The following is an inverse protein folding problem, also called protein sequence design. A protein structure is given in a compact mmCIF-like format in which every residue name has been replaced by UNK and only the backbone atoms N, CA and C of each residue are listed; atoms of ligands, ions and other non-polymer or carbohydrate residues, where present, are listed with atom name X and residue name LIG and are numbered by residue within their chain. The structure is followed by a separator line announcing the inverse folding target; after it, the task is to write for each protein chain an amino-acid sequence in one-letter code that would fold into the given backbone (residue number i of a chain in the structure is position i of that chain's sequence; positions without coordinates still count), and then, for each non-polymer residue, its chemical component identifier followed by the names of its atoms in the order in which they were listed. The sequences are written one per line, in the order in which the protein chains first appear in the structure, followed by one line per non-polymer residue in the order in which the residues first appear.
data_IF_679336686225
#
_entry.id   IF_679336686225
#
_cell.length_a   1.000
_cell.length_b   1.000
_cell.length_c   1.000
_cell.angle_alpha   90.00
_cell.angle_beta   90.00
_cell.angle_gamma   90.00
#
_symmetry.space_group_name_H-M   'P 1'
#
loop_
_entity.id
_entity.type
_entity.pdbx_description
1 polymer ?
#
# COMPACT_ATOMS: atom_id res chain seq x y z
N UNK A 1 4.40 -30.09 -28.85
CA UNK A 1 3.70 -29.48 -29.20
C UNK A 1 3.81 -28.61 -27.80
N UNK A 2 3.95 -27.25 -28.36
CA UNK A 2 3.35 -25.97 -27.36
C UNK A 2 2.53 -25.82 -26.96
N UNK A 3 1.79 -25.89 -26.10
CA UNK A 3 0.53 -25.42 -25.54
C UNK A 3 0.03 -24.35 -25.75
N UNK A 4 -0.60 -23.81 -26.66
CA UNK A 4 -0.84 -22.20 -26.83
C UNK A 4 -1.98 -21.66 -25.57
N UNK A 5 -1.13 -21.27 -24.79
CA UNK A 5 -2.32 -20.37 -23.56
C UNK A 5 -3.23 -19.45 -24.37
N UNK A 6 -4.06 -19.73 -24.23
CA UNK A 6 -5.20 -18.97 -24.63
C UNK A 6 -5.50 -17.97 -23.59
N UNK A 7 -4.77 -16.63 -23.86
CA UNK A 7 -5.12 -15.52 -22.85
C UNK A 7 -6.62 -15.65 -22.70
N UNK A 8 -6.96 -15.56 -21.70
CA UNK A 8 -8.46 -15.26 -21.25
C UNK A 8 -8.88 -14.20 -21.97
N UNK A 9 -9.92 -14.18 -22.97
CA UNK A 9 -10.52 -12.49 -23.35
C UNK A 9 -10.55 -11.52 -22.46
N UNK A 10 -9.98 -10.55 -22.31
CA UNK A 10 -9.81 -9.49 -21.48
C UNK A 10 -11.13 -8.87 -21.37
N UNK A 11 -10.65 -9.92 -19.48
CA UNK A 11 -11.90 -9.26 -18.22
C UNK A 11 -12.05 -8.25 -18.74
N UNK A 12 -13.62 -7.66 -18.96
CA UNK A 12 -13.59 -6.35 -18.89
C UNK A 12 -13.56 -5.49 -17.18
N UNK A 13 -13.09 -4.94 -17.03
CA UNK A 13 -12.29 -4.15 -15.21
C UNK A 13 -11.69 -4.94 -15.16
N UNK A 14 -10.55 -5.87 -14.71
CA UNK A 14 -9.47 -6.65 -14.54
C UNK A 14 -9.58 -5.77 -13.21
N UNK A 15 -8.82 -4.57 -12.60
CA UNK A 15 -8.21 -3.87 -12.03
C UNK A 15 -9.07 -2.75 -11.84
N UNK A 16 -9.48 -2.15 -10.78
CA UNK A 16 -10.30 -1.07 -10.44
C UNK A 16 -8.81 -0.24 -9.41
N UNK A 17 -8.80 0.71 -9.61
CA UNK A 17 -7.75 1.72 -9.69
C UNK A 17 -8.41 3.07 -8.33
N UNK A 18 -8.12 3.06 -7.47
CA UNK A 18 -8.46 4.24 -6.77
C UNK A 18 -7.19 5.07 -6.30
N UNK A 19 -7.57 6.65 -7.11
CA UNK A 19 -5.99 7.70 -6.83
C UNK A 19 -6.51 8.11 -5.63
N UNK A 20 -5.72 8.27 -5.01
CA UNK A 20 -6.27 9.54 -3.68
C UNK A 20 -6.02 11.07 -4.39
N UNK A 21 -6.61 11.82 -3.75
CA UNK A 21 -6.33 13.18 -4.54
C UNK A 21 -7.03 14.02 -3.92
N UNK A 22 -6.94 15.24 -3.67
CA UNK A 22 -8.03 16.01 -3.12
C UNK A 22 -8.66 17.56 -4.10
N UNK A 23 -9.58 18.66 -4.01
CA UNK A 23 -10.16 18.83 -5.20
C UNK A 23 -8.86 19.78 -6.01
N UNK A 24 -8.18 20.87 -4.73
CA UNK A 24 -7.68 21.70 -5.65
C UNK A 24 -6.40 20.92 -6.41
N UNK A 25 -6.05 19.76 -6.41
CA UNK A 25 -4.92 18.89 -7.13
C UNK A 25 -6.06 18.74 -8.42
N UNK A 26 -6.34 18.97 -9.25
CA UNK A 26 -6.94 19.41 -10.57
C UNK A 26 -5.67 19.13 -11.25
N UNK A 27 -4.30 19.45 -11.37
CA UNK A 27 -3.49 19.67 -12.07
C UNK A 27 -2.76 18.41 -12.39
N UNK A 28 -2.29 17.67 -10.95
CA UNK A 28 -2.21 16.16 -10.96
C UNK A 28 -2.90 15.11 -11.78
N UNK A 29 -4.29 15.31 -11.02
CA UNK A 29 -5.48 14.53 -12.31
C UNK A 29 -5.16 14.76 -13.43
N UNK A 30 -5.21 15.88 -14.40
CA UNK A 30 -4.72 16.25 -15.49
C UNK A 30 -3.35 15.50 -16.38
N UNK A 31 -2.36 15.33 -15.28
CA UNK A 31 -0.94 14.91 -15.70
C UNK A 31 -1.60 13.80 -15.57
N UNK A 32 -1.88 13.11 -14.84
CA UNK A 32 -2.22 11.66 -14.81
C UNK A 32 -3.09 11.33 -16.38
N UNK A 33 -4.22 12.13 -16.91
CA UNK A 33 -5.43 11.92 -17.82
C UNK A 33 -4.06 12.00 -18.84
N UNK A 34 -3.68 12.47 -19.07
CA UNK A 34 -2.54 13.11 -20.50
C UNK A 34 -1.76 12.15 -20.53
N UNK A 35 -1.39 11.51 -19.37
CA UNK A 35 0.40 10.47 -19.59
C UNK A 35 -0.67 9.03 -19.17
N UNK A 36 -0.24 8.65 -17.89
CA UNK A 36 0.05 7.14 -17.78
C UNK A 36 -1.44 6.46 -18.23
N UNK A 37 -2.48 7.34 -17.83
CA UNK A 37 -4.19 7.42 -18.56
C UNK A 37 -4.44 7.04 -19.74
N UNK A 38 -3.51 7.25 -20.86
CA UNK A 38 -3.69 6.91 -21.88
C UNK A 38 -3.25 5.19 -22.19
N UNK A 39 -2.95 4.92 -21.27
CA UNK A 39 -2.50 3.33 -21.42
C UNK A 39 -3.80 2.61 -22.06
N UNK A 40 -3.31 1.79 -23.31
CA UNK A 40 -4.37 1.15 -23.77
C UNK A 40 -5.04 0.19 -23.13
N UNK A 41 -5.39 -0.33 -22.09
CA UNK A 41 -6.13 -0.85 -21.17
C UNK A 41 -6.82 -0.32 -20.44
N UNK A 42 -6.56 1.36 -19.96
CA UNK A 42 -7.05 2.26 -19.11
C UNK A 42 -8.64 2.15 -19.70
N UNK A 43 -9.47 2.11 -19.32
CA UNK A 43 -10.51 2.34 -19.68
C UNK A 43 -11.71 1.12 -20.18
N UNK A 44 -10.91 -0.18 -20.27
CA UNK A 44 -11.15 -1.48 -20.48
C UNK A 44 -10.96 -2.18 -19.38
N UNK A 45 -9.92 -2.82 -19.22
CA UNK A 45 -9.54 -3.73 -17.73
C UNK A 45 -9.09 -3.03 -16.87
N UNK A 46 -8.37 -1.82 -17.35
CA UNK A 46 -7.96 -1.01 -15.93
C UNK A 46 -9.11 0.29 -15.62
N UNK A 47 -10.33 0.63 -14.65
CA UNK A 47 -11.32 1.12 -14.50
C UNK A 47 -10.26 2.25 -13.44
N UNK A 48 -10.02 3.33 -13.59
CA UNK A 48 -9.61 4.40 -12.60
C UNK A 48 -10.18 5.37 -11.98
N UNK A 49 -10.21 5.62 -10.38
CA UNK A 49 -11.38 6.63 -10.15
C UNK A 49 -10.33 7.71 -9.32
N UNK A 50 -10.45 8.68 -9.79
CA UNK A 50 -10.07 9.86 -8.64
C UNK A 50 -11.05 9.91 -7.29
N UNK A 51 -10.28 9.56 -5.75
CA UNK A 51 -10.92 9.43 -5.07
C UNK A 51 -10.63 11.31 -3.98
N UNK A 52 -12.19 11.28 -4.36
CA UNK A 52 -12.32 13.09 -3.68
C UNK A 52 -12.73 12.73 -1.81
N UNK A 53 -12.09 13.24 -0.92
CA UNK A 53 -13.21 13.39 0.15
C UNK A 53 -14.02 14.64 0.38
N UNK A 54 -15.03 14.29 0.24
CA UNK A 54 -16.45 15.10 -0.39
C UNK A 54 -16.76 15.92 1.53
N UNK A 55 -16.67 14.70 2.48
CA UNK A 55 -17.49 15.09 3.54
C UNK A 55 -17.11 16.89 4.22
N UNK A 56 -17.93 17.38 4.42
CA UNK A 56 -17.38 18.90 4.72
C UNK A 56 -16.92 19.98 4.11
N UNK A 57 -16.74 19.40 2.58
CA UNK A 57 -16.22 20.52 1.47
C UNK A 57 -17.24 21.61 1.40
N UNK A 58 -16.08 22.95 1.17
CA UNK A 58 -16.89 23.82 1.07
C UNK A 58 -18.04 24.05 -0.13
N UNK A 59 -19.17 24.21 -0.59
CA UNK A 59 -20.15 24.40 -1.41
C UNK A 59 -19.76 24.22 -2.82
N UNK A 60 -18.30 25.42 -3.14
CA UNK A 60 -18.22 26.01 -3.93
C UNK A 60 -16.97 25.07 -4.54
N UNK A 61 -16.15 24.59 -4.05
CA UNK A 61 -15.17 23.38 -4.09
C UNK A 61 -15.92 21.94 -4.58
N UNK A 62 -16.97 21.70 -3.88
CA UNK A 62 -17.76 20.53 -4.50
C UNK A 62 -18.47 21.40 -5.50
N UNK A 63 -18.92 22.31 -5.77
CA UNK A 63 -19.47 22.24 -7.38
C UNK A 63 -18.39 22.69 -8.41
N UNK A 64 -17.31 22.99 -8.13
CA UNK A 64 -16.50 22.71 -8.87
C UNK A 64 -15.64 21.79 -9.40
N UNK A 65 -15.09 20.65 -8.11
CA UNK A 65 -15.10 19.24 -8.27
C UNK A 65 -16.41 18.23 -9.23
N UNK A 66 -17.18 18.62 -8.97
CA UNK A 66 -18.87 18.15 -9.57
C UNK A 66 -18.95 18.42 -10.77
N UNK A 67 -18.54 19.77 -11.35
CA UNK A 67 -17.70 20.10 -12.69
C UNK A 67 -16.75 19.34 -13.35
N UNK A 68 -15.73 18.79 -12.77
CA UNK A 68 -14.86 18.23 -13.48
C UNK A 68 -15.27 16.91 -13.62
N UNK A 69 -16.14 16.33 -12.47
CA UNK A 69 -16.38 15.30 -12.81
C UNK A 69 -17.47 14.61 -13.78
N UNK A 70 -18.13 15.85 -14.24
CA UNK A 70 -19.37 16.08 -15.19
C UNK A 70 -18.32 16.01 -16.89
N UNK A 71 -17.34 16.76 -16.95
CA UNK A 71 -16.45 16.90 -18.01
C UNK A 71 -15.89 15.18 -18.33
N UNK A 72 -15.09 14.82 -16.95
CA UNK A 72 -14.19 13.77 -17.25
C UNK A 72 -14.59 12.68 -16.95
N UNK A 73 -15.85 12.49 -16.12
CA UNK A 73 -16.74 11.19 -15.69
C UNK A 73 -15.60 10.07 -14.77
N UNK A 74 -14.62 10.45 -14.51
CA UNK A 74 -13.28 9.48 -13.59
C UNK A 74 -13.01 10.03 -12.13
N UNK A 75 -13.88 10.35 -11.70
CA UNK A 75 -13.90 11.16 -9.77
C UNK A 75 -14.96 9.85 -9.32
N UNK A 76 -14.64 9.67 -7.74
CA UNK A 76 -15.28 9.14 -6.84
C UNK A 76 -15.97 10.21 -5.56
N UNK A 77 -16.70 10.40 -4.86
CA UNK A 77 -16.82 11.31 -4.12
C UNK A 77 -17.42 10.60 -2.90
N UNK A 78 -16.45 10.63 -1.54
CA UNK A 78 -16.59 9.46 -0.77
C UNK A 78 -16.76 10.38 0.44
N UNK A 79 -17.88 10.36 0.97
CA UNK A 79 -18.29 10.73 2.37
C UNK A 79 -17.55 10.45 3.64
N UNK A 80 -16.18 10.84 3.32
CA UNK A 80 -15.01 11.12 4.21
C UNK A 80 -15.05 12.21 4.86
N UNK A 81 -14.74 12.83 5.68
CA UNK A 81 -14.05 13.87 6.04
C UNK A 81 -12.54 15.01 5.09
N UNK A 82 -12.91 15.71 4.51
CA UNK A 82 -12.42 16.54 4.24
C UNK A 82 -11.05 16.68 4.44
N UNK A 83 -9.79 17.61 3.23
CA UNK A 83 -8.64 17.80 4.58
C UNK A 83 -8.73 19.05 5.74
N UNK A 84 -9.54 19.91 5.64
CA UNK A 84 -9.91 20.15 6.77
C UNK A 84 -10.53 20.06 7.77
N UNK A 85 -11.13 18.61 7.85
CA UNK A 85 -12.03 17.62 9.00
C UNK A 85 -11.68 16.99 9.46
N UNK A 86 -10.36 16.62 9.15
CA UNK A 86 -9.80 15.12 10.01
C UNK A 86 -8.32 15.15 9.48
N UNK A 87 -7.14 15.24 10.71
CA UNK A 87 -5.83 14.74 10.28
C UNK A 87 -6.06 13.68 9.02
N UNK A 88 -4.52 14.28 8.53
CA UNK A 88 -4.27 13.44 6.72
C UNK A 88 -4.48 12.03 7.12
N UNK A 89 -3.60 11.46 8.12
CA UNK A 89 -3.36 9.74 8.69
C UNK A 89 -4.77 9.44 8.49
N UNK A 90 -5.52 9.53 9.52
CA UNK A 90 -7.10 9.52 9.69
C UNK A 90 -8.10 9.28 8.09
N UNK A 91 -7.98 10.82 7.26
CA UNK A 91 -8.26 10.45 6.23
C UNK A 91 -8.06 9.72 5.61
N UNK A 92 -6.63 9.25 4.88
CA UNK A 92 -6.39 8.51 4.12
C UNK A 92 -6.84 6.79 4.35
N UNK A 93 -6.62 6.60 5.48
CA UNK A 93 -6.85 5.44 6.59
C UNK A 93 -8.40 4.94 5.72
N UNK A 94 -9.75 6.34 6.47
CA UNK A 94 -10.74 5.90 6.17
C UNK A 94 -10.99 6.15 4.11
N UNK A 95 -10.44 6.45 3.58
CA UNK A 95 -10.47 6.83 2.05
C UNK A 95 -10.20 5.46 1.43
N UNK A 96 -9.34 4.68 2.24
CA UNK A 96 -8.51 3.83 1.64
C UNK A 96 -10.17 2.35 1.97
N UNK A 97 -10.48 2.47 2.77
CA UNK A 97 -11.46 1.63 3.16
C UNK A 97 -12.82 1.85 3.04
N UNK A 98 -12.92 3.26 2.17
CA UNK A 98 -14.50 3.79 1.73
C UNK A 98 -13.96 3.19 0.16
N UNK A 99 -13.17 2.96 0.06
CA UNK A 99 -12.52 2.83 -2.15
C UNK A 99 -12.84 1.28 -2.33
N UNK A 100 -12.31 0.66 -0.52
CA UNK A 100 -12.62 -0.78 -1.06
C UNK A 100 -13.77 -1.28 -1.22
N UNK A 101 -14.51 -0.71 -0.08
CA UNK A 101 -16.33 -0.78 -0.13
C UNK A 101 -16.55 -0.51 -1.52
N UNK A 102 -16.34 0.62 -2.10
CA UNK A 102 -16.92 1.29 -3.15
C UNK A 102 -16.68 0.55 -4.69
N UNK A 103 -14.95 -0.07 -4.59
CA UNK A 103 -14.61 -0.31 -5.88
C UNK A 103 -15.68 -1.34 -6.96
N UNK A 104 -16.24 -2.38 -5.92
CA UNK A 104 -17.07 -3.63 -6.38
C UNK A 104 -17.98 -2.98 -7.21
N UNK A 105 -18.66 -1.73 -6.86
CA UNK A 105 -19.94 -0.95 -7.93
C UNK A 105 -19.24 -0.37 -8.87
N UNK A 106 -18.34 0.33 -8.99
CA UNK A 106 -17.27 0.51 -10.04
C UNK A 106 -16.80 -0.22 -10.90
N UNK A 107 -16.57 -1.34 -10.61
CA UNK A 107 -15.58 -2.43 -11.24
C UNK A 107 -16.21 -4.25 -10.67
N UNK A 108 -17.20 -4.04 -11.12
CA UNK A 108 -17.77 -5.34 -10.61
C UNK A 108 -16.95 -6.85 -10.62
N UNK A 109 -16.39 -6.95 -12.01
CA UNK A 109 -15.60 -7.87 -12.23
C UNK A 109 -14.09 -7.88 -12.26
N UNK A 110 -13.89 -6.86 -11.33
CA UNK A 110 -12.85 -6.87 -10.30
C UNK A 110 -12.12 -8.13 -9.36
N UNK A 111 -10.82 -8.38 -10.07
CA UNK A 111 -9.89 -9.52 -9.55
C UNK A 111 -9.07 -8.93 -8.30
N UNK A 112 -8.71 -7.17 -8.88
CA UNK A 112 -7.55 -6.48 -8.05
C UNK A 112 -8.35 -5.31 -7.97
N UNK A 113 -8.30 -4.66 -6.33
CA UNK A 113 -8.92 -3.51 -6.17
C UNK A 113 -7.22 -2.73 -5.77
N UNK A 114 -6.74 -1.72 -6.36
CA UNK A 114 -5.79 -0.93 -6.00
C UNK A 114 -5.59 0.71 -5.70
N UNK A 115 -4.88 0.83 -5.19
CA UNK A 115 -4.52 2.32 -4.42
C UNK A 115 -3.53 2.67 -4.95
N UNK A 116 -3.23 4.17 -5.76
CA UNK A 116 -2.10 5.15 -5.62
C UNK A 116 -2.60 6.64 -4.97
N UNK A 117 -1.14 7.09 -4.81
CA UNK A 117 -1.16 8.62 -4.71
C UNK A 117 -1.57 9.48 -5.96
N UNK A 118 -1.76 10.41 -6.16
CA UNK A 118 -1.99 11.12 -7.65
C UNK A 118 -0.39 11.82 -7.75
N UNK A 119 0.48 11.58 -7.45
CA UNK A 119 1.80 11.58 -7.73
C UNK A 119 2.67 10.75 -7.80
N UNK A 120 1.92 9.61 -8.76
CA UNK A 120 2.55 8.61 -8.95
C UNK A 120 2.35 8.23 -10.85
N UNK A 121 3.08 7.82 -11.43
CA UNK A 121 3.41 7.25 -12.86
C UNK A 121 3.06 5.34 -12.76
N UNK A 122 1.99 5.20 -13.53
CA UNK A 122 2.40 3.61 -13.50
C UNK A 122 2.14 3.16 -14.88
N UNK A 123 2.90 2.48 -15.03
CA UNK A 123 2.44 1.63 -16.46
C UNK A 123 1.95 0.51 -16.41
N UNK A 124 0.17 0.80 -16.70
CA UNK A 124 -0.51 0.27 -16.52
C UNK A 124 -0.97 -0.81 -17.26
N UNK A 125 -0.07 -1.34 -18.30
CA UNK A 125 -0.05 -2.39 -19.32
C UNK A 125 0.53 -3.72 -18.71
N UNK A 126 2.05 -3.09 -18.29
CA UNK A 126 3.15 -4.22 -17.61
C UNK A 126 2.55 -4.65 -16.53
N UNK A 127 1.61 -3.52 -16.12
CA UNK A 127 1.37 -3.92 -14.09
C UNK A 127 0.32 -4.68 -14.07
N UNK A 128 -0.69 -4.03 -15.32
CA UNK A 128 -1.92 -5.47 -15.21
C UNK A 128 -1.55 -7.10 -15.75
N UNK A 129 -0.43 -7.05 -16.42
CA UNK A 129 0.41 -8.07 -16.81
C UNK A 129 0.71 -9.04 -15.63
N UNK A 130 1.49 -8.19 -15.32
CA UNK A 130 2.49 -8.82 -13.53
C UNK A 130 1.16 -8.90 -12.74
N UNK A 131 -0.14 -8.56 -12.47
CA UNK A 131 -1.18 -8.77 -11.75
C UNK A 131 -1.90 -10.29 -12.21
N UNK A 132 -1.50 -10.80 -13.61
CA UNK A 132 -1.84 -11.39 -13.96
C UNK A 132 -1.20 -12.60 -13.83
N UNK A 133 -0.21 -12.55 -14.13
CA UNK A 133 1.14 -13.42 -13.47
C UNK A 133 0.90 -14.06 -12.38
N UNK A 134 0.43 -13.07 -11.34
CA UNK A 134 0.48 -13.22 -9.88
C UNK A 134 -0.89 -14.27 -9.61
N UNK A 135 -1.80 -13.71 -10.11
CA UNK A 135 -2.93 -14.53 -9.66
C UNK A 135 -2.68 -16.21 -10.72
N UNK A 136 -2.39 -15.95 -11.41
CA UNK A 136 -2.41 -17.39 -12.09
C UNK A 136 -2.12 -18.63 -11.13
N UNK A 137 -2.86 -19.44 -11.27
CA UNK A 137 -3.09 -20.99 -10.36
C UNK A 137 -3.44 -20.48 -8.86
N UNK A 138 -3.75 -19.26 -8.33
CA UNK A 138 -4.37 -19.12 -7.21
C UNK A 138 -5.55 -18.58 -7.11
N UNK A 139 -6.31 -19.08 -7.43
CA UNK A 139 -7.53 -18.64 -7.54
C UNK A 139 -7.98 -18.91 -6.17
N UNK A 140 -9.17 -18.40 -5.80
CA UNK A 140 -9.94 -18.20 -4.59
C UNK A 140 -9.17 -17.62 -3.54
N UNK A 141 -7.50 -17.24 -3.65
CA UNK A 141 -6.85 -17.19 -2.24
C UNK A 141 -6.86 -15.50 -2.15
N UNK A 142 -7.06 -15.04 -1.14
CA UNK A 142 -6.99 -13.36 -0.81
C UNK A 142 -5.10 -13.02 -1.21
N UNK A 143 -5.05 -12.15 -1.72
CA UNK A 143 -3.92 -11.58 -2.18
C UNK A 143 -3.72 -10.04 -1.90
N UNK A 144 -2.62 -9.60 -1.40
CA UNK A 144 -1.60 -8.36 -1.26
C UNK A 144 -0.55 -8.17 -1.93
N UNK A 145 -0.55 -7.22 -3.05
CA UNK A 145 0.59 -7.43 -3.92
C UNK A 145 0.98 -5.67 -3.92
N UNK A 146 2.62 -5.75 -4.14
CA UNK A 146 2.88 -4.14 -3.64
C UNK A 146 4.15 -4.19 -3.23
N UNK A 147 5.00 -2.97 -2.90
CA UNK A 147 5.94 -2.79 -2.08
C UNK A 147 5.71 -2.80 -0.51
N UNK A 148 5.71 -4.22 0.27
CA UNK A 148 5.57 -4.28 1.97
C UNK A 148 6.59 -3.52 2.33
N UNK A 149 6.02 -2.53 3.25
CA UNK A 149 6.87 -2.26 4.67
C UNK A 149 6.23 -2.45 6.18
N UNK A 150 7.40 -3.30 6.30
CA UNK A 150 7.24 -3.46 8.08
C UNK A 150 7.29 -1.98 9.23
N UNK A 151 6.04 -1.52 9.90
CA UNK A 151 6.59 -0.82 10.74
C UNK A 151 6.08 -1.17 12.14
N UNK A 152 7.45 -0.85 12.82
CA UNK A 152 6.58 -1.04 14.43
C UNK A 152 5.97 -0.34 15.01
N UNK A 153 5.32 -0.26 15.94
CA UNK A 153 4.55 1.00 16.62
C UNK A 153 5.24 1.49 18.30
N UNK A 154 5.36 2.23 18.62
CA UNK A 154 4.82 2.58 20.01
C UNK A 154 3.33 2.51 20.38
N UNK A 155 3.24 1.35 21.13
CA UNK A 155 1.54 0.96 21.14
C UNK A 155 0.79 1.94 22.43
N UNK A 156 2.07 2.84 22.95
CA UNK A 156 1.62 3.69 24.32
C UNK A 156 1.43 5.04 23.50
N UNK A 157 2.01 5.56 22.55
CA UNK A 157 1.50 6.63 21.58
C UNK A 157 1.27 6.82 20.47
N UNK A 158 0.52 5.52 19.79
CA UNK A 158 0.72 5.19 18.45
C UNK A 158 1.90 5.99 17.52
N UNK A 159 2.72 5.86 17.82
CA UNK A 159 3.26 6.72 16.74
C UNK A 159 4.90 5.43 16.22
N UNK A 160 4.91 5.48 14.93
CA UNK A 160 5.71 4.63 14.52
C UNK A 160 6.95 4.94 14.81
N UNK A 161 8.12 3.73 14.90
CA UNK A 161 9.22 3.87 15.69
C UNK A 161 10.45 3.57 14.93
N UNK A 162 10.32 2.62 13.70
CA UNK A 162 11.08 2.24 13.42
C UNK A 162 10.26 1.30 11.72
N UNK A 163 11.14 1.39 10.76
CA UNK A 163 10.41 0.65 9.40
C UNK A 163 11.63 -0.31 8.56
N UNK A 164 10.74 -0.78 8.40
CA UNK A 164 11.51 -2.10 7.53
C UNK A 164 11.66 -2.68 6.01
N UNK A 165 12.11 -2.42 5.07
CA UNK A 165 11.34 -2.98 3.77
C UNK A 165 11.75 -4.45 3.43
N UNK A 166 12.58 -5.02 3.99
CA UNK A 166 12.70 -6.50 4.39
C UNK A 166 11.36 -7.24 5.34
N UNK A 167 10.90 -8.11 5.44
CA UNK A 167 10.17 -9.03 6.27
C UNK A 167 11.20 -9.84 6.84
N UNK A 168 12.05 -9.78 7.80
CA UNK A 168 13.35 -10.51 8.75
C UNK A 168 12.47 -10.62 10.11
N UNK A 169 11.69 -11.30 10.16
CA UNK A 169 11.91 -12.15 11.39
C UNK A 169 12.43 -12.60 12.25
N UNK A 170 13.64 -13.41 11.52
CA UNK A 170 14.79 -14.05 11.77
C UNK A 170 15.43 -13.05 12.37
N UNK A 171 15.78 -11.61 12.12
CA UNK A 171 16.95 -10.78 12.55
C UNK A 171 16.88 -10.28 13.84
N UNK A 172 15.33 -10.09 14.54
CA UNK A 172 15.25 -9.80 16.03
C UNK A 172 15.04 -11.14 16.73
N UNK A 173 14.48 -11.99 16.33
CA UNK A 173 14.02 -13.53 17.05
C UNK A 173 15.84 -14.02 17.19
N UNK A 174 17.13 -13.86 16.38
CA UNK A 174 18.27 -14.36 16.04
C UNK A 174 18.76 -14.19 17.17
N UNK A 175 18.78 -12.95 17.47
CA UNK A 175 19.53 -11.72 18.74
C UNK A 175 19.04 -12.22 19.69
N UNK A 176 17.61 -12.34 19.99
CA UNK A 176 16.85 -12.82 21.11
C UNK A 176 17.46 -14.26 21.48
N UNK A 177 17.41 -15.18 20.83
CA UNK A 177 17.79 -16.73 20.80
C UNK A 177 18.81 -16.86 21.32
N UNK A 178 20.18 -15.83 20.70
CA UNK A 178 21.87 -15.78 21.08
C UNK A 178 21.87 -15.33 22.11
N UNK A 179 21.07 -14.24 22.74
CA UNK A 179 21.25 -13.53 24.22
C UNK A 179 20.78 -14.59 25.14
N UNK A 180 19.57 -15.62 24.87
CA UNK A 180 19.19 -16.40 25.67
C UNK A 180 19.90 -17.56 25.44
N UNK A 181 21.07 -17.83 24.91
CA UNK A 181 21.80 -18.92 25.05
C UNK A 181 22.62 -19.51 23.74
N UNK A 182 21.45 -19.35 23.16
CA UNK A 182 21.71 -20.18 21.73
C UNK A 182 22.40 -19.35 20.55
N UNK A 183 23.97 -20.13 21.03
CA UNK A 183 25.23 -19.31 20.08
C UNK A 183 24.97 -19.53 18.82
N UNK A 184 24.45 -20.68 18.43
CA UNK A 184 24.08 -21.16 16.88
C UNK A 184 23.59 -20.62 15.61
N UNK A 185 22.32 -19.10 16.34
CA UNK A 185 22.12 -18.57 15.62
C UNK A 185 22.70 -16.98 15.12
N UNK A 186 24.17 -16.79 15.43
CA UNK A 186 25.00 -16.01 14.86
C UNK A 186 25.58 -16.54 13.67
N UNK A 187 25.48 -16.37 12.54
CA UNK A 187 25.72 -17.11 11.32
C UNK A 187 27.10 -16.72 10.40
N UNK A 188 27.88 -15.73 11.55
CA UNK A 188 28.64 -15.12 10.75
C UNK A 188 29.88 -14.68 11.78
N UNK A 189 30.83 -14.76 11.93
CA UNK A 189 31.66 -14.04 13.26
C UNK A 189 31.63 -12.47 13.52
N UNK A 190 31.35 -11.74 12.51
CA UNK A 190 31.32 -10.59 13.09
C UNK A 190 29.97 -10.69 13.29
N UNK A 191 28.85 -11.20 13.32
CA UNK A 191 27.64 -10.75 14.05
C UNK A 191 27.39 -11.66 14.87
N UNK A 192 27.81 -12.74 15.25
CA UNK A 192 28.94 -13.14 17.15
C UNK A 192 28.98 -12.07 17.55
N UNK A 193 30.38 -11.43 17.03
CA UNK A 193 31.05 -10.51 17.71
C UNK A 193 30.19 -9.05 18.33
N UNK A 194 28.99 -9.04 17.39
CA UNK A 194 28.44 -8.07 17.72
C UNK A 194 27.33 -8.13 19.01
N UNK A 195 26.49 -9.28 18.20
CA UNK A 195 25.93 -10.20 19.76
C UNK A 195 26.46 -10.43 21.33
N UNK A 196 27.73 -10.38 21.20
CA UNK A 196 28.74 -10.75 22.50
C UNK A 196 28.44 -8.85 22.83
N UNK A 197 28.90 -8.26 21.99
CA UNK A 197 28.30 -6.89 22.44
C UNK A 197 27.38 -6.34 23.11
N UNK A 198 26.29 -6.56 22.57
CA UNK A 198 24.63 -6.80 22.87
C UNK A 198 24.89 -7.55 24.23
N UNK A 199 25.30 -8.53 24.53
CA UNK A 199 25.62 -9.12 25.88
C UNK A 199 26.02 -8.43 27.28
N UNK A 200 27.20 -7.44 26.45
CA UNK A 200 28.00 -7.52 27.84
C UNK A 200 27.20 -6.00 28.36
N UNK A 201 27.12 -4.83 27.24
CA UNK A 201 26.67 -4.03 27.29
C UNK A 201 25.20 -3.77 27.31
N UNK A 202 24.53 -4.53 27.45
CA UNK A 202 22.54 -4.63 27.80
C UNK A 202 22.24 -4.13 26.67
N UNK A 203 20.47 -4.46 26.28
CA UNK A 203 19.77 -4.19 25.33
C UNK A 203 19.81 -2.38 24.99
N UNK A 204 19.96 -1.78 25.55
CA UNK A 204 20.32 -0.30 25.18
C UNK A 204 21.60 -0.37 24.27
N UNK A 205 22.16 -0.85 23.53
CA UNK A 205 23.65 0.08 22.78
C UNK A 205 23.52 -1.36 21.75
N UNK A 206 21.80 -2.79 21.47
CA UNK A 206 22.59 -3.30 20.75
C UNK A 206 21.77 -2.33 19.42
N UNK A 207 22.45 -2.28 17.96
CA UNK A 207 21.74 -1.66 17.36
C UNK A 207 20.76 -2.46 16.58
N UNK A 208 20.46 -3.47 16.83
CA UNK A 208 19.46 -4.93 16.49
C UNK A 208 18.60 -5.49 17.48
N UNK A 209 18.66 -4.81 18.61
CA UNK A 209 17.64 -4.90 19.60
C UNK A 209 17.02 -3.79 19.32
N UNK A 210 15.11 -3.54 19.01
CA UNK A 210 14.70 -1.89 19.04
C UNK A 210 15.19 -1.84 20.74
N UNK A 211 15.29 -0.53 20.90
CA UNK A 211 15.34 -0.12 22.37
C UNK A 211 14.24 -0.24 23.17
N UNK A 212 12.87 -0.41 22.54
CA UNK A 212 12.02 -0.84 23.60
C UNK A 212 11.97 -2.07 23.77
N UNK A 213 12.23 -3.18 22.86
CA UNK A 213 12.22 -4.49 22.67
C UNK A 213 12.44 -5.38 24.01
N UNK A 214 12.99 -4.53 24.90
CA UNK A 214 13.49 -4.68 26.47
C UNK A 214 14.35 -6.34 26.03
N UNK A 215 15.46 -6.70 25.26
CA UNK A 215 15.90 -7.77 25.15
C UNK A 215 16.13 -8.26 26.37
N UNK A 216 15.74 -8.48 27.61
CA UNK A 216 15.60 -8.61 28.95
C UNK A 216 14.84 -9.99 29.31
N UNK A 217 14.57 -10.95 28.46
CA UNK A 217 13.62 -11.81 29.06
C UNK A 217 12.25 -12.01 28.73
N UNK A 218 11.24 -13.30 29.06
CA UNK A 218 11.44 -14.42 28.59
C UNK A 218 10.11 -14.12 27.48
N UNK A 219 10.03 -14.51 26.19
CA UNK A 219 9.41 -14.77 25.37
C UNK A 219 9.20 -16.42 25.07
#
# INVERSE_FOLDING_TARGET
MAASVSLPMREPCYVAVGVMTVPHYRNRRDAARQTWMTGSNVGSTVVVRFLIRAGGLHPDVLAEAKREQDEHGDMTFLPVASEHGSPPQRGRVLTLHAWTRRATAVCPTARWVSKADDDVYIVTVDWEAQLRMIAAGREGRAMLHGKVVWHNWNVKHFVPHSFDYSYNPDNWRRVIDYLGGDESRARFPDERRRFELCRTHGARQCEWCPAEAECTGPF
#
